data_IF_760593916141
#
_entry.id   IF_760593916141
#
_cell.length_a   1.000
_cell.length_b   1.000
_cell.length_c   1.000
_cell.angle_alpha   90.00
_cell.angle_beta   90.00
_cell.angle_gamma   90.00
#
_symmetry.space_group_name_H-M   'P 1'
#
loop_
_entity.id
_entity.type
_entity.pdbx_description
1 polymer ?
#
# COMPACT_ATOMS: atom_id res chain seq x y z
N UNK A 1 -13.97 14.00 -5.65
CA UNK A 1 -13.02 14.33 -7.11
C UNK A 1 -13.62 13.03 -8.14
N UNK A 2 -13.39 13.61 -9.29
CA UNK A 2 -14.01 12.69 -10.08
C UNK A 2 -13.44 11.27 -10.30
N UNK A 3 -12.47 10.60 -9.25
CA UNK A 3 -11.68 9.24 -9.22
C UNK A 3 -12.29 8.69 -8.12
N UNK A 4 -13.05 9.26 -7.36
CA UNK A 4 -13.55 8.55 -6.03
C UNK A 4 -14.98 7.92 -6.70
N UNK A 5 -14.97 7.77 -7.56
CA UNK A 5 -16.55 6.96 -7.95
C UNK A 5 -16.32 5.76 -8.98
N UNK A 6 -16.48 4.59 -8.07
CA UNK A 6 -16.56 3.18 -8.55
C UNK A 6 -16.65 3.13 -10.15
N UNK A 7 -18.01 3.77 -10.56
CA UNK A 7 -18.25 4.22 -11.77
C UNK A 7 -17.02 4.84 -12.82
N UNK A 8 -16.29 5.74 -12.78
CA UNK A 8 -14.77 6.17 -12.95
C UNK A 8 -14.11 5.27 -13.04
N UNK A 9 -13.67 4.55 -13.00
CA UNK A 9 -12.71 3.99 -11.77
C UNK A 9 -12.89 2.60 -12.78
N UNK A 10 -14.21 2.21 -13.31
CA UNK A 10 -14.73 1.12 -14.32
C UNK A 10 -14.33 1.58 -15.65
N UNK A 11 -14.63 2.87 -16.08
CA UNK A 11 -14.56 3.53 -17.02
C UNK A 11 -13.02 3.52 -17.64
N UNK A 12 -12.43 3.70 -16.83
CA UNK A 12 -10.82 3.71 -16.62
C UNK A 12 -9.76 2.67 -17.16
N UNK A 13 -10.76 1.69 -16.31
CA UNK A 13 -10.13 0.39 -16.14
C UNK A 13 -10.24 -0.52 -17.60
N UNK A 14 -11.52 -0.21 -18.56
CA UNK A 14 -11.83 -0.41 -19.98
C UNK A 14 -11.43 0.14 -20.80
N UNK A 15 -10.17 0.85 -20.58
CA UNK A 15 -9.38 2.16 -21.27
C UNK A 15 -7.97 0.89 -21.25
N UNK A 16 -7.88 -0.24 -20.75
CA UNK A 16 -6.71 -0.89 -20.51
C UNK A 16 -5.59 0.05 -20.24
N UNK A 17 -5.36 1.25 -19.44
CA UNK A 17 -4.19 2.01 -19.54
C UNK A 17 -3.45 1.74 -17.86
N UNK A 18 -3.87 0.37 -16.97
CA UNK A 18 -2.90 -0.44 -16.14
C UNK A 18 -1.39 0.17 -16.11
N UNK A 19 -0.98 -1.12 -17.14
CA UNK A 19 0.33 -0.78 -17.69
C UNK A 19 1.05 0.30 -18.24
N UNK A 20 0.82 1.32 -18.77
CA UNK A 20 1.30 3.00 -18.58
C UNK A 20 0.72 3.37 -17.54
N UNK A 21 0.29 3.27 -16.62
CA UNK A 21 0.31 3.70 -14.89
C UNK A 21 1.33 3.01 -14.38
N UNK A 22 1.75 1.92 -14.57
CA UNK A 22 2.87 1.44 -13.58
C UNK A 22 4.30 1.71 -14.53
N UNK A 23 4.08 1.90 -15.65
CA UNK A 23 5.18 2.40 -16.33
C UNK A 23 5.68 3.57 -15.99
N UNK A 24 4.46 4.64 -15.63
CA UNK A 24 4.62 6.14 -15.32
C UNK A 24 5.18 6.11 -13.69
N UNK A 25 5.22 4.89 -12.99
CA UNK A 25 5.61 5.17 -11.62
C UNK A 25 7.63 5.30 -11.36
N UNK A 26 8.18 4.73 -12.76
CA UNK A 26 9.36 4.54 -12.63
C UNK A 26 9.73 6.42 -13.38
N UNK A 27 8.97 7.11 -13.99
CA UNK A 27 8.71 8.75 -14.21
C UNK A 27 8.81 9.77 -13.51
N UNK A 28 9.94 10.48 -12.98
CA UNK A 28 10.01 11.78 -11.83
C UNK A 28 8.80 12.22 -11.94
N UNK A 29 8.08 12.79 -13.05
CA UNK A 29 7.42 13.84 -13.10
C UNK A 29 5.57 13.25 -12.88
N UNK A 30 5.67 12.09 -13.28
CA UNK A 30 4.15 11.52 -13.06
C UNK A 30 3.87 10.16 -12.36
N UNK A 31 4.66 10.03 -11.42
CA UNK A 31 4.94 8.64 -10.34
C UNK A 31 3.72 9.58 -9.24
N UNK A 32 3.89 10.67 -8.96
CA UNK A 32 2.84 10.88 -8.06
C UNK A 32 1.73 11.07 -8.30
N UNK A 33 1.26 11.54 -9.50
CA UNK A 33 -0.10 11.22 -10.41
C UNK A 33 -0.46 9.63 -10.75
N UNK A 34 0.50 9.39 -11.49
CA UNK A 34 -0.06 7.63 -11.69
C UNK A 34 -0.14 6.60 -10.01
N UNK A 35 0.93 7.17 -8.90
CA UNK A 35 0.39 6.60 -8.20
C UNK A 35 -0.98 6.72 -7.04
N UNK A 36 -1.45 8.21 -7.59
CA UNK A 36 -2.94 8.13 -6.64
C UNK A 36 -4.06 7.63 -7.80
N UNK A 37 -3.79 7.57 -9.16
CA UNK A 37 -4.76 7.24 -9.72
C UNK A 37 -4.60 5.46 -9.50
N UNK A 38 -3.49 4.84 -9.57
CA UNK A 38 -3.05 3.64 -9.18
C UNK A 38 -4.45 3.47 -7.88
N UNK A 39 -3.93 3.83 -6.73
CA UNK A 39 -4.61 3.81 -5.38
C UNK A 39 -5.96 3.88 -5.55
N UNK A 40 -6.31 5.03 -6.67
CA UNK A 40 -8.09 5.48 -6.55
C UNK A 40 -8.82 3.90 -7.45
N UNK A 41 -8.12 3.21 -8.11
CA UNK A 41 -8.16 2.17 -8.77
C UNK A 41 -8.29 1.04 -7.93
N UNK A 42 -7.38 0.61 -7.07
CA UNK A 42 -7.32 -0.23 -6.38
C UNK A 42 -8.62 -0.20 -4.91
N UNK A 43 -8.82 0.97 -4.34
CA UNK A 43 -9.82 1.36 -3.37
C UNK A 43 -11.10 0.98 -4.02
N UNK A 44 -11.48 1.57 -5.39
CA UNK A 44 -12.76 1.93 -5.76
C UNK A 44 -13.62 1.01 -6.41
N UNK A 45 -12.82 0.25 -7.05
CA UNK A 45 -13.08 -1.08 -8.10
C UNK A 45 -14.15 -2.17 -7.85
N UNK A 46 -13.86 -2.12 -6.49
CA UNK A 46 -14.88 -3.33 -5.84
C UNK A 46 -14.30 -4.41 -6.28
N UNK A 47 -14.89 -5.44 -6.15
CA UNK A 47 -14.74 -7.09 -5.71
C UNK A 47 -14.72 -7.40 -7.32
N UNK A 48 -15.38 -7.16 -8.03
CA UNK A 48 -15.94 -7.59 -9.93
C UNK A 48 -14.56 -7.02 -10.29
N UNK A 49 -13.63 -6.49 -10.18
CA UNK A 49 -12.17 -5.54 -10.71
C UNK A 49 -10.57 -6.55 -10.33
N UNK A 50 -10.97 -7.64 -9.65
CA UNK A 50 -9.59 -8.38 -9.27
C UNK A 50 -9.17 -8.64 -9.91
N UNK A 51 -9.77 -9.25 -11.10
CA UNK A 51 -8.90 -10.11 -12.71
C UNK A 51 -8.24 -8.25 -13.38
N UNK A 52 -8.67 -7.59 -13.37
CA UNK A 52 -8.46 -6.28 -14.11
C UNK A 52 -7.53 -5.65 -12.51
N UNK A 53 -7.32 -6.01 -11.98
CA UNK A 53 -6.07 -5.08 -11.14
C UNK A 53 -5.53 -5.75 -11.01
N UNK A 54 -5.32 -6.84 -10.93
CA UNK A 54 -3.97 -8.37 -10.74
C UNK A 54 -3.18 -7.31 -11.24
N UNK A 55 -2.98 -7.33 -12.68
CA UNK A 55 -1.83 -6.09 -13.15
C UNK A 55 -1.41 -5.06 -12.39
N UNK A 56 -1.90 -4.38 -11.06
CA UNK A 56 -1.70 -3.37 -10.22
C UNK A 56 0.12 -4.06 -9.80
N UNK A 57 -0.09 -5.48 -9.26
CA UNK A 57 0.90 -5.94 -8.93
C UNK A 57 2.28 -6.16 -9.25
N UNK A 58 2.57 -5.64 -10.66
CA UNK A 58 3.74 -5.60 -11.70
C UNK A 58 4.68 -4.20 -10.96
N UNK A 59 3.99 -2.88 -10.31
CA UNK A 59 3.99 -1.89 -9.59
C UNK A 59 4.88 -2.54 -8.29
N UNK A 60 4.50 -3.33 -7.76
CA UNK A 60 5.22 -3.98 -6.61
C UNK A 60 6.06 -3.33 -6.23
N UNK A 61 7.19 -3.66 -6.57
CA UNK A 61 8.64 -3.62 -6.38
C UNK A 61 9.23 -1.88 -6.95
N UNK A 62 8.60 -1.61 -7.43
CA UNK A 62 8.87 0.07 -7.86
C UNK A 62 8.50 0.21 -6.85
N UNK A 63 7.08 0.36 -6.41
CA UNK A 63 6.39 1.31 -4.81
C UNK A 63 7.27 0.96 -3.85
N UNK A 64 7.47 -0.64 -3.64
CA UNK A 64 8.15 -0.87 -2.44
C UNK A 64 9.64 -0.40 -2.33
N UNK A 65 10.65 -0.16 -3.62
CA UNK A 65 11.89 0.57 -3.24
C UNK A 65 11.39 2.25 -3.16
N UNK A 66 10.63 2.66 -3.57
CA UNK A 66 10.29 3.88 -3.27
C UNK A 66 9.53 4.13 -1.92
N UNK A 67 9.06 3.37 -0.60
CA UNK A 67 8.66 3.57 0.38
C UNK A 67 9.81 3.41 1.16
N UNK A 68 11.01 2.82 0.88
CA UNK A 68 12.29 2.29 1.47
C UNK A 68 13.16 3.88 1.46
N UNK A 69 13.07 4.17 0.30
CA UNK A 69 14.02 5.38 -0.15
C UNK A 69 13.60 6.79 -0.41
N UNK A 70 12.52 7.33 -0.67
CA UNK A 70 12.14 8.37 -0.65
C UNK A 70 11.39 9.03 0.63
N UNK A 71 10.68 10.24 0.80
CA UNK A 71 10.54 11.25 1.34
C UNK A 71 9.24 12.12 1.14
N UNK A 72 8.25 12.39 2.64
CA UNK A 72 7.81 13.64 1.85
C UNK A 72 6.64 12.91 1.50
N UNK A 73 6.22 13.59 0.16
CA UNK A 73 4.84 13.48 -0.48
C UNK A 73 4.63 12.35 -1.52
N UNK A 74 6.08 12.03 -2.15
CA UNK A 74 6.50 10.84 -2.49
C UNK A 74 6.11 9.22 -1.84
N UNK A 75 6.72 9.80 -0.57
CA UNK A 75 6.84 8.55 0.44
C UNK A 75 5.57 8.30 0.94
N UNK A 76 4.45 9.44 1.25
CA UNK A 76 3.23 9.14 1.12
C UNK A 76 2.16 8.74 0.74
N UNK A 77 2.53 8.85 -0.75
CA UNK A 77 1.83 8.52 -2.49
C UNK A 77 1.89 7.03 -2.07
N UNK A 78 3.27 6.61 -2.01
CA UNK A 78 3.46 5.36 -2.31
C UNK A 78 3.41 4.54 -1.48
N UNK A 79 3.32 4.66 -0.12
CA UNK A 79 2.85 4.10 1.35
C UNK A 79 1.11 3.81 1.06
N UNK A 80 0.74 4.90 0.72
CA UNK A 80 -0.71 4.59 0.17
C UNK A 80 -1.04 4.20 -1.25
N UNK A 81 -0.27 3.61 -2.27
CA UNK A 81 -0.55 2.61 -3.17
C UNK A 81 0.13 1.49 -2.69
N UNK A 82 1.00 1.25 -1.96
CA UNK A 82 1.08 -0.38 -1.10
C UNK A 82 0.16 -0.63 -0.69
N UNK A 83 0.10 -0.01 0.14
CA UNK A 83 -1.61 -0.18 1.23
C UNK A 83 -3.27 -0.55 0.32
N UNK A 84 -2.57 -0.48 -0.76
CA UNK A 84 -3.87 -0.86 -1.63
C UNK A 84 -3.60 -1.93 -2.47
N UNK A 85 -2.42 -1.36 -3.47
CA UNK A 85 -2.36 -2.85 -4.57
C UNK A 85 -1.73 -3.98 -4.10
N UNK A 86 -1.14 -4.05 -2.69
CA UNK A 86 -0.78 -5.56 -2.49
C UNK A 86 -1.34 -5.93 -1.82
N UNK A 87 -2.50 -5.58 -1.88
CA UNK A 87 -4.08 -6.75 -1.28
C UNK A 87 -4.21 -7.43 -2.76
N UNK A 88 -4.29 -7.46 -3.65
CA UNK A 88 -4.15 -7.91 -4.84
C UNK A 88 -3.23 -9.33 -5.50
N UNK A 89 -1.78 -8.96 -4.58
CA UNK A 89 -0.94 -10.19 -4.87
C UNK A 89 -1.27 -11.56 -3.51
N UNK A 90 -1.06 -12.64 -3.84
CA UNK A 90 -0.98 -13.90 -3.59
C UNK A 90 0.33 -13.98 -2.50
N UNK A 91 0.30 -14.24 -1.82
CA UNK A 91 1.39 -14.98 -1.06
C UNK A 91 2.90 -14.96 -1.54
N UNK A 92 2.41 -16.12 -2.85
CA UNK A 92 3.96 -15.85 -3.87
C UNK A 92 4.22 -14.71 -4.74
N UNK A 93 3.46 -14.30 -4.92
CA UNK A 93 3.63 -12.79 -5.88
C UNK A 93 4.03 -11.99 -4.73
N UNK A 94 3.88 -11.66 -3.54
CA UNK A 94 4.40 -11.22 -2.38
C UNK A 94 5.66 -11.51 -2.19
N UNK A 95 6.06 -12.96 -2.03
CA UNK A 95 7.41 -13.73 -1.65
C UNK A 95 8.27 -12.96 -3.00
N UNK A 96 8.29 -13.08 -4.06
CA UNK A 96 8.38 -12.96 -5.52
C UNK A 96 9.08 -11.43 -6.10
N UNK A 97 8.05 -10.53 -5.14
CA UNK A 97 8.32 -9.21 -4.70
C UNK A 97 9.55 -8.88 -4.02
N UNK A 98 9.57 -9.37 -2.56
CA UNK A 98 10.46 -9.23 -1.74
C UNK A 98 11.89 -9.65 -1.74
N UNK A 99 12.11 -10.88 -2.88
CA UNK A 99 12.78 -11.51 -3.31
C UNK A 99 14.04 -10.75 -4.47
N UNK A 100 12.57 -10.34 -5.28
CA UNK A 100 12.98 -9.00 -6.49
C UNK A 100 13.89 -7.88 -6.10
N UNK A 101 13.22 -7.42 -5.06
CA UNK A 101 13.68 -6.08 -4.58
C UNK A 101 15.66 -6.16 -3.96
N UNK A 102 15.34 -7.45 -3.10
CA UNK A 102 16.39 -7.84 -2.04
C UNK A 102 16.05 -7.23 -0.62
N UNK A 103 14.88 -6.40 -0.06
CA UNK A 103 14.08 -5.98 0.89
C UNK A 103 13.71 -7.18 1.68
N UNK A 104 14.14 -6.91 3.06
CA UNK A 104 13.16 -8.12 3.95
C UNK A 104 11.74 -7.36 4.37
N UNK A 105 11.37 -8.57 4.55
CA UNK A 105 9.77 -8.03 5.43
C UNK A 105 10.10 -6.85 6.59
N UNK A 106 11.04 -7.66 7.47
CA UNK A 106 11.64 -6.95 8.67
C UNK A 106 11.59 -5.81 8.67
N UNK A 107 12.65 -4.97 7.02
CA UNK A 107 12.88 -3.90 6.77
C UNK A 107 12.21 -3.21 6.62
N UNK A 108 10.93 -3.59 5.93
CA UNK A 108 9.43 -2.62 5.79
C UNK A 108 8.92 -2.70 6.75
N UNK A 109 8.64 -3.79 7.52
CA UNK A 109 8.02 -3.25 9.09
C UNK A 109 8.67 -2.78 9.87
N UNK A 110 10.25 -2.19 9.75
CA UNK A 110 10.82 -1.24 10.50
C UNK A 110 10.82 0.44 9.67
N UNK A 111 11.09 0.14 8.22
CA UNK A 111 10.49 1.06 7.76
C UNK A 111 9.10 1.86 8.39
N UNK A 112 8.23 1.20 8.40
CA UNK A 112 6.41 1.59 8.65
C UNK A 112 6.64 2.28 9.95
N UNK A 113 7.93 1.31 11.19
CA UNK A 113 7.27 1.62 12.36
C UNK A 113 8.07 3.24 12.35
N UNK A 114 8.84 3.66 11.34
CA UNK A 114 9.74 4.68 12.02
C UNK A 114 9.03 5.84 11.10
N UNK A 115 8.26 5.74 9.68
CA UNK A 115 7.17 6.66 9.77
C UNK A 115 6.48 6.67 10.70
N UNK A 116 5.59 5.88 11.78
CA UNK A 116 4.59 6.41 12.56
C UNK A 116 5.59 7.10 12.96
N UNK A 117 6.76 6.71 13.96
CA UNK A 117 6.91 7.79 14.78
C UNK A 117 7.17 9.02 14.57
N UNK A 118 8.08 9.40 13.48
CA UNK A 118 8.14 10.70 12.31
C UNK A 118 6.75 11.63 12.73
N UNK A 119 6.01 10.70 12.32
CA UNK A 119 4.32 10.98 12.03
C UNK A 119 3.18 10.91 13.05
N UNK A 120 4.17 10.95 14.23
CA UNK A 120 2.84 10.75 15.78
C UNK A 120 2.13 11.92 15.59
N UNK A 121 2.57 13.04 15.30
CA UNK A 121 1.64 14.22 15.40
C UNK A 121 1.35 14.45 13.60
N UNK A 122 -0.04 14.12 13.63
CA UNK A 122 -0.29 14.96 12.02
C UNK A 122 0.29 15.68 11.55
N UNK A 123 0.94 15.83 10.05
CA UNK A 123 1.28 16.38 8.97
C UNK A 123 0.69 17.32 8.23
N UNK A 124 0.77 18.53 8.39
CA UNK A 124 0.38 19.37 6.94
C UNK A 124 0.48 19.09 5.29
N UNK A 125 2.14 19.18 5.40
CA UNK A 125 2.30 18.86 4.43
C UNK A 125 2.32 17.02 4.22
N UNK A 126 2.01 15.98 5.05
CA UNK A 126 1.60 14.68 4.23
C UNK A 126 0.80 14.26 5.31
N UNK A 127 -0.62 14.45 5.23
CA UNK A 127 -1.64 14.39 6.04
C UNK A 127 -1.86 13.10 5.78
N UNK A 128 -1.95 12.33 5.29
CA UNK A 128 -2.44 10.77 4.92
C UNK A 128 -1.39 9.73 5.30
N UNK A 129 -0.19 10.64 5.63
CA UNK A 129 0.98 9.25 5.51
C UNK A 129 0.64 8.03 6.79
N UNK A 130 0.97 8.89 8.05
CA UNK A 130 0.25 8.11 9.04
C UNK A 130 -0.92 7.00 9.35
N UNK A 131 -2.30 7.61 7.92
CA UNK A 131 -2.92 6.58 8.14
C UNK A 131 -2.82 5.43 7.10
N UNK A 132 -2.32 5.89 5.91
CA UNK A 132 -1.69 5.20 4.95
C UNK A 132 -0.46 3.44 5.44
N UNK A 133 0.57 4.20 6.07
CA UNK A 133 1.79 3.35 7.02
C UNK A 133 0.79 2.65 7.56
N UNK A 134 -0.13 2.62 9.20
CA UNK A 134 -0.91 1.54 9.69
C UNK A 134 -1.84 0.68 8.64
N UNK A 135 -2.58 1.57 7.68
CA UNK A 135 -3.27 0.30 6.12
C UNK A 135 -2.09 -0.78 5.86
N UNK A 136 -1.40 -0.17 5.73
CA UNK A 136 0.23 -1.25 4.97
C UNK A 136 0.56 -2.29 6.08
N UNK A 137 0.51 -1.58 7.46
CA UNK A 137 0.72 -2.78 8.74
C UNK A 137 0.28 -3.82 8.49
N UNK A 138 -1.50 -3.07 8.62
CA UNK A 138 -2.36 -4.41 8.81
C UNK A 138 -2.30 -5.30 7.49
N UNK A 139 -1.91 -5.18 6.80
CA UNK A 139 -1.65 -5.85 5.70
C UNK A 139 -0.25 -7.20 6.00
N UNK A 140 0.54 -6.47 5.91
CA UNK A 140 1.55 -7.30 6.85
C UNK A 140 1.13 -7.98 7.47
N UNK A 141 0.70 -7.76 8.72
CA UNK A 141 0.14 -8.57 9.54
C UNK A 141 -0.86 -9.64 9.35
N UNK A 142 -1.68 -9.16 8.09
CA UNK A 142 -2.26 -10.56 7.83
C UNK A 142 -1.25 -11.52 7.08
N UNK A 143 -0.21 -11.12 6.08
CA UNK A 143 0.13 -11.70 5.34
C UNK A 143 1.48 -12.77 5.80
N UNK A 144 1.84 -12.10 7.12
CA UNK A 144 2.98 -12.69 8.44
C UNK A 144 2.86 -12.82 9.41
N UNK A 145 3.06 -13.45 10.21
CA UNK A 145 3.12 -13.55 11.92
C UNK A 145 3.94 -13.34 12.30
N UNK A 146 5.59 -13.33 12.06
CA UNK A 146 6.19 -12.36 11.82
C UNK A 146 6.20 -10.72 12.36
N UNK A 147 5.74 -10.65 11.35
CA UNK A 147 5.11 -8.52 11.23
C UNK A 147 4.31 -8.43 12.53
N UNK A 148 3.34 -9.56 12.88
CA UNK A 148 2.70 -9.39 14.40
C UNK A 148 3.24 -8.78 15.18
N UNK A 149 4.44 -9.90 15.81
CA UNK A 149 5.11 -9.83 16.74
C UNK A 149 5.68 -8.35 16.80
N UNK A 150 6.87 -7.59 15.59
CA UNK A 150 7.18 -6.85 16.00
C UNK A 150 6.56 -5.12 15.65
N UNK A 151 4.83 -5.73 15.37
CA UNK A 151 3.85 -4.50 15.21
C UNK A 151 3.26 -4.71 17.04
N UNK A 152 3.04 -5.64 17.71
CA UNK A 152 2.78 -5.63 19.08
C UNK A 152 3.85 -4.98 20.20
N UNK A 153 4.82 -5.17 19.64
CA UNK A 153 5.80 -5.05 20.72
C UNK A 153 5.71 -3.93 21.22
N UNK A 154 5.51 -3.00 19.93
CA UNK A 154 5.14 -1.54 19.87
C UNK A 154 3.73 -0.89 20.14
N UNK A 155 2.88 -1.49 20.92
CA UNK A 155 2.03 -0.88 21.28
C UNK A 155 0.91 -0.11 20.44
N UNK A 156 1.05 -0.90 18.87
CA UNK A 156 -0.52 -0.88 17.89
C UNK A 156 -1.65 -1.69 18.87
N UNK A 157 -1.70 -2.07 19.36
CA UNK A 157 -2.82 -3.09 19.79
C UNK A 157 -3.75 -1.66 20.57
N UNK A 158 -3.18 -0.98 21.72
CA UNK A 158 -3.97 0.51 22.18
C UNK A 158 -4.01 1.50 21.56
N UNK A 159 -3.71 1.87 20.41
CA UNK A 159 -3.92 2.61 19.51
C UNK A 159 -5.75 2.72 18.52
N UNK A 160 -5.71 1.25 18.67
CA UNK A 160 -7.58 0.67 17.72
C UNK A 160 -8.58 0.55 19.07
N UNK A 161 -9.14 1.82 19.59
CA UNK A 161 -10.48 1.78 20.34
C UNK A 161 -11.52 1.47 19.19
N UNK A 162 -12.01 0.27 18.84
CA UNK A 162 -12.78 -0.52 18.52
C UNK A 162 -13.02 -1.44 17.82
N UNK A 163 -12.55 -2.35 18.03
CA UNK A 163 -12.76 -3.64 18.05
C UNK A 163 -12.86 -4.66 16.75
N UNK A 164 -11.47 -4.98 16.55
CA UNK A 164 -11.37 -6.62 15.33
C UNK A 164 -11.40 -7.68 16.78
N UNK A 165 -12.38 -7.98 17.01
CA UNK A 165 -12.64 -9.56 17.08
C UNK A 165 -12.14 -10.18 16.12
N UNK A 166 -11.05 -11.20 16.24
CA UNK A 166 -10.39 -12.52 15.81
C UNK A 166 -11.43 -13.52 16.24
N UNK A 167 -12.28 -13.99 15.78
CA UNK A 167 -12.75 -14.89 16.11
C UNK A 167 -11.67 -16.11 15.26
N UNK A 168 -10.99 -16.44 15.92
CA UNK A 168 -10.18 -18.41 15.43
C UNK A 168 -11.24 -19.47 15.17
N UNK A 169 -11.80 -19.80 14.43
CA UNK A 169 -11.91 -20.87 13.92
C UNK A 169 -11.15 -21.89 14.23
N UNK A 170 -11.16 -22.89 15.54
CA UNK A 170 -10.09 -24.33 14.86
C UNK A 170 -11.59 -25.18 14.23
#
# INVERSE_FOLDING_TARGET
MALESRRNCLRILKLRVLERLVGALKVPLLRVNAARILRNLCTYSGVDCFDQLKGVAAAAPTVLEAVMSEENKLQEVMVGLAAEAFKFMSSQESNIMFERTGIEEAELASKILQILKKYENPSVRVPRIRRFSIELAIWMMRNNTASVRTFKDLGLEEGVGGGFRFHGGG
#
